data_IF_665272418655
#
_entry.id   IF_665272418655
#
_cell.length_a   1.000
_cell.length_b   1.000
_cell.length_c   1.000
_cell.angle_alpha   90.00
_cell.angle_beta   90.00
_cell.angle_gamma   90.00
#
_symmetry.space_group_name_H-M   'P 1'
#
loop_
_entity.id
_entity.type
_entity.pdbx_description
1 polymer ?
#
# COMPACT_ATOMS: atom_id res chain seq x y z
N UNK A 1 -4.24 9.07 -15.42
CA UNK A 1 -4.10 9.31 -13.68
C UNK A 1 -4.34 7.62 -12.87
N UNK A 2 -2.99 7.28 -12.86
CA UNK A 2 -2.81 5.96 -12.66
C UNK A 2 -3.11 5.37 -10.65
N UNK A 3 -3.75 4.21 -10.70
CA UNK A 3 -4.40 3.69 -9.57
C UNK A 3 -2.46 3.81 -8.42
N UNK A 4 -2.67 3.83 -7.32
CA UNK A 4 -1.48 3.87 -6.17
C UNK A 4 -1.02 2.66 -6.53
N UNK A 5 -1.96 1.15 -6.57
CA UNK A 5 -1.50 -0.17 -6.98
C UNK A 5 -0.29 -0.16 -8.03
N UNK A 6 -0.82 0.88 -9.41
CA UNK A 6 -0.14 0.88 -10.21
C UNK A 6 1.41 1.86 -10.49
N UNK A 7 1.24 2.38 -9.09
CA UNK A 7 2.63 3.49 -9.25
C UNK A 7 3.26 2.52 -8.02
N UNK A 8 2.87 1.99 -7.03
CA UNK A 8 3.71 0.45 -6.63
C UNK A 8 4.25 -0.32 -7.41
N UNK A 9 3.24 -0.90 -8.30
CA UNK A 9 4.53 -1.50 -9.21
C UNK A 9 5.58 -0.90 -9.91
N UNK A 10 5.07 0.34 -10.93
CA UNK A 10 5.96 0.89 -11.64
C UNK A 10 7.76 1.06 -10.76
N UNK A 11 6.85 1.35 -9.27
CA UNK A 11 8.72 1.78 -8.33
C UNK A 11 9.24 0.50 -8.08
N UNK A 12 8.61 -0.31 -7.75
CA UNK A 12 9.13 -1.70 -6.82
C UNK A 12 9.72 -2.76 -8.24
N UNK A 13 9.07 -2.49 -9.61
CA UNK A 13 9.07 -3.83 -10.53
C UNK A 13 8.37 -4.99 -10.35
N UNK A 14 7.52 -4.75 -9.38
CA UNK A 14 6.58 -5.87 -9.13
C UNK A 14 5.35 -5.78 -9.92
N UNK A 15 4.71 -7.19 -10.56
CA UNK A 15 3.56 -6.97 -11.24
C UNK A 15 2.12 -6.33 -10.75
N UNK A 16 1.33 -6.02 -10.95
CA UNK A 16 0.14 -5.51 -10.83
C UNK A 16 -0.62 -6.34 -9.84
N UNK A 17 -1.27 -7.32 -10.14
CA UNK A 17 -1.44 -7.96 -9.50
C UNK A 17 -0.98 -8.72 -8.06
N UNK A 18 0.16 -8.85 -7.66
CA UNK A 18 1.35 -9.14 -6.77
C UNK A 18 1.44 -7.61 -5.96
N UNK A 19 1.01 -6.67 -6.42
CA UNK A 19 1.23 -4.97 -5.52
C UNK A 19 -0.46 -5.14 -5.05
N UNK A 20 -1.23 -5.71 -5.83
CA UNK A 20 -2.55 -5.86 -5.37
C UNK A 20 -2.75 -6.73 -3.90
N UNK A 21 -2.09 -7.80 -4.34
CA UNK A 21 -2.20 -8.83 -3.36
C UNK A 21 -1.65 -8.22 -1.84
N UNK A 22 -0.54 -7.64 -2.11
CA UNK A 22 0.26 -6.85 -0.84
C UNK A 22 -0.53 -5.88 -0.50
N UNK A 23 -0.68 -5.16 -1.15
CA UNK A 23 -1.57 -4.13 -0.41
C UNK A 23 -2.89 -4.63 0.07
N UNK A 24 -3.37 -5.64 -0.03
CA UNK A 24 -4.97 -6.51 0.42
C UNK A 24 -4.66 -6.83 1.93
N UNK A 25 -3.48 -7.24 1.94
CA UNK A 25 -2.78 -8.13 3.18
C UNK A 25 -2.87 -6.93 4.34
N UNK A 26 -1.87 -6.03 3.51
CA UNK A 26 -1.52 -4.92 4.64
C UNK A 26 -2.93 -4.19 5.21
N UNK A 27 -3.79 -3.97 3.84
CA UNK A 27 -5.48 -3.52 4.37
C UNK A 27 -5.84 -4.31 5.66
N UNK A 28 -6.11 -5.85 5.37
CA UNK A 28 -6.26 -7.16 6.44
C UNK A 28 -5.68 -6.40 7.81
N UNK A 29 -4.12 -6.76 7.49
CA UNK A 29 -3.22 -6.82 8.88
C UNK A 29 -3.53 -5.06 9.88
N UNK A 30 -4.49 -4.27 8.83
CA UNK A 30 -4.97 -2.66 9.86
C UNK A 30 -4.12 -1.61 9.28
N UNK A 31 -2.86 -2.42 8.59
CA UNK A 31 -1.62 -1.48 8.20
C UNK A 31 -1.76 -0.27 7.13
N UNK A 32 -2.42 -0.32 6.21
CA UNK A 32 -3.27 0.52 5.06
C UNK A 32 -4.63 0.59 5.27
N UNK A 33 -5.13 1.64 4.81
CA UNK A 33 -6.73 2.05 4.84
C UNK A 33 -6.61 1.85 3.31
N UNK A 34 -7.64 1.67 3.10
CA UNK A 34 -8.57 1.81 1.39
C UNK A 34 -9.67 2.69 1.18
N UNK A 35 -9.60 4.01 0.52
CA UNK A 35 -11.06 4.63 0.45
C UNK A 35 -11.28 4.50 -0.97
N UNK A 36 -12.60 4.51 -1.48
CA UNK A 36 -12.72 4.16 -2.86
C UNK A 36 -13.19 5.73 -3.07
N UNK A 37 -12.99 6.44 -4.42
CA UNK A 37 -12.88 7.70 -4.45
C UNK A 37 -13.35 7.88 -6.23
N UNK A 38 -14.59 7.04 -6.32
CA UNK A 38 -15.26 6.92 -7.71
C UNK A 38 -14.67 5.80 -8.64
N UNK A 39 -13.91 5.90 -9.62
CA UNK A 39 -13.29 5.09 -10.24
C UNK A 39 -11.89 4.67 -9.56
N UNK A 40 -11.61 5.03 -8.99
CA UNK A 40 -10.06 5.68 -8.03
C UNK A 40 -9.80 4.69 -6.93
N UNK A 41 -9.05 4.17 -6.38
CA UNK A 41 -8.90 3.73 -5.14
C UNK A 41 -7.95 4.53 -4.36
N UNK A 42 -7.98 5.11 -3.36
CA UNK A 42 -7.20 5.82 -2.43
C UNK A 42 -6.37 5.12 -1.36
N UNK A 43 -5.67 4.86 -0.96
CA UNK A 43 -4.62 3.71 -0.34
C UNK A 43 -4.08 5.27 0.74
N UNK A 44 -4.14 5.03 2.47
CA UNK A 44 -3.06 5.82 3.04
C UNK A 44 -2.77 4.88 4.56
N UNK A 45 -1.56 4.88 4.95
CA UNK A 45 -0.56 4.46 5.93
C UNK A 45 -1.98 3.98 7.06
N UNK A 46 -1.97 3.45 8.09
CA UNK A 46 -2.60 4.19 8.97
C UNK A 46 -1.63 4.43 10.13
N UNK A 47 -2.22 4.70 11.35
CA UNK A 47 -0.52 5.21 12.38
C UNK A 47 -0.46 3.64 12.66
N UNK A 48 -1.00 3.00 12.69
CA UNK A 48 0.05 1.44 13.34
C UNK A 48 0.91 1.22 11.96
N UNK A 49 0.88 1.27 11.03
CA UNK A 49 1.28 1.20 9.47
C UNK A 49 2.24 2.28 9.37
N UNK A 50 2.10 3.13 10.03
CA UNK A 50 3.76 4.40 9.93
C UNK A 50 4.69 4.14 11.02
N UNK A 51 4.24 3.95 12.34
CA UNK A 51 4.97 2.91 13.44
C UNK A 51 5.90 1.81 12.84
N UNK A 52 5.28 1.14 12.44
CA UNK A 52 6.18 -0.02 11.73
C UNK A 52 6.86 0.45 10.59
N UNK A 53 6.52 0.99 9.62
CA UNK A 53 7.52 1.59 8.83
C UNK A 53 8.72 2.22 9.53
N UNK A 54 8.38 2.69 10.54
CA UNK A 54 9.79 3.56 11.03
C UNK A 54 10.38 2.05 11.98
N UNK A 55 9.74 1.21 12.62
CA UNK A 55 10.59 -0.02 12.77
C UNK A 55 11.43 -0.64 11.56
N UNK A 56 10.66 -0.82 10.35
CA UNK A 56 11.65 -1.46 9.22
C UNK A 56 12.40 -0.52 8.54
N UNK A 57 12.24 0.81 8.40
CA UNK A 57 13.16 2.30 8.42
C UNK A 57 14.97 1.50 9.12
N UNK A 58 14.46 1.06 10.42
CA UNK A 58 15.82 1.15 11.26
C UNK A 58 16.60 -0.52 11.12
N UNK A 59 15.81 -1.18 10.47
CA UNK A 59 16.37 -2.46 10.37
C UNK A 59 17.40 -2.66 9.04
N UNK A 60 18.54 -1.87 8.86
CA UNK A 60 19.41 -1.58 8.00
C UNK A 60 20.91 -2.90 8.16
#
# INVERSE_FOLDING_TARGET
>A
MKDCASYGSERLNIGYENASDHVRKLAIAGLVMKRNDGPAVRHKLTERGDSILVFCKTLQ
#
